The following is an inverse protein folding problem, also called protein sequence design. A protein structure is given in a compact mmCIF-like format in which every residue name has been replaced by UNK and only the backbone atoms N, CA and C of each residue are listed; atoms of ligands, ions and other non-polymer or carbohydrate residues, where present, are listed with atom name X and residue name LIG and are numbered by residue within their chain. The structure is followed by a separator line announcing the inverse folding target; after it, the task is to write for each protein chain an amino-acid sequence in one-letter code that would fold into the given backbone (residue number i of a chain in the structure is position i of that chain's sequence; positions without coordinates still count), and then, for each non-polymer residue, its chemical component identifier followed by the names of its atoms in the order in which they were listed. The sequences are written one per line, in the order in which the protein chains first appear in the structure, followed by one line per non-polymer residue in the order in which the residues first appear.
data_IF_156511379196
#
_entry.id   IF_156511379196
#
_cell.length_a   1.000
_cell.length_b   1.000
_cell.length_c   1.000
_cell.angle_alpha   90.00
_cell.angle_beta   90.00
_cell.angle_gamma   90.00
#
_symmetry.space_group_name_H-M   'P 1'
#
loop_
_entity.id
_entity.type
_entity.pdbx_description
1 polymer ?
#
# COMPACT_ATOMS: atom_id res chain seq x y z
N UNK A 1 34.25 -2.42 6.88
CA UNK A 1 33.01 -1.98 6.36
C UNK A 1 32.20 -2.72 5.85
N UNK A 2 31.06 -3.24 6.29
CA UNK A 2 30.23 -3.99 5.48
C UNK A 2 29.11 -3.02 5.53
N UNK A 3 29.36 -3.00 3.28
CA UNK A 3 28.37 -2.38 2.76
C UNK A 3 27.11 -3.21 2.93
N UNK A 4 26.57 -1.83 3.32
CA UNK A 4 24.67 -2.36 3.54
C UNK A 4 24.06 -2.24 2.11
N UNK A 5 22.73 -3.29 2.13
CA UNK A 5 22.15 -4.02 0.97
C UNK A 5 20.65 -3.30 1.16
N UNK A 6 20.65 -2.31 0.08
CA UNK A 6 18.91 -2.04 0.74
C UNK A 6 18.29 -2.39 -0.92
N UNK A 7 17.06 -3.57 -0.67
CA UNK A 7 16.53 -4.35 -2.14
C UNK A 7 15.41 -3.06 -1.90
N UNK A 8 14.51 -2.42 -2.70
CA UNK A 8 13.34 -2.20 -2.74
C UNK A 8 12.43 -3.22 -3.91
N UNK A 9 11.48 -3.89 -3.97
CA UNK A 9 10.31 -4.77 -4.68
C UNK A 9 8.97 -3.84 -4.80
N UNK A 10 8.57 -3.76 -5.87
CA UNK A 10 7.14 -3.53 -6.38
C UNK A 10 6.52 -4.66 -6.57
N UNK A 11 5.42 -5.72 -5.61
CA UNK A 11 5.51 -6.29 -6.48
C UNK A 11 3.18 -6.20 -7.17
N UNK A 12 3.08 -6.49 -7.75
CA UNK A 12 1.60 -6.73 -8.46
C UNK A 12 0.99 -7.55 -9.13
N UNK A 13 -0.67 -7.72 -9.15
CA UNK A 13 -1.21 -8.83 -9.63
C UNK A 13 -2.49 -7.97 -9.78
N UNK A 14 -3.17 -8.14 -10.95
CA UNK A 14 -4.37 -7.81 -11.46
C UNK A 14 -5.24 -8.34 -10.78
N UNK A 15 -6.39 -7.98 -10.00
CA UNK A 15 -7.34 -8.68 -9.08
C UNK A 15 -8.41 -9.45 -10.09
N UNK A 16 -8.19 -10.60 -10.58
CA UNK A 16 -8.70 -11.53 -11.84
C UNK A 16 -9.37 -12.82 -10.67
N UNK A 17 -10.83 -13.21 -10.76
CA UNK A 17 -11.19 -14.58 -10.45
C UNK A 17 -11.88 -14.56 -9.16
N UNK A 18 -11.64 -13.69 -8.43
CA UNK A 18 -11.79 -13.60 -6.86
C UNK A 18 -13.68 -12.87 -6.46
N UNK A 19 -14.57 -13.12 -7.30
CA UNK A 19 -15.84 -12.67 -7.56
C UNK A 19 -16.53 -12.68 -6.12
N UNK A 20 -16.46 -13.43 -5.24
CA UNK A 20 -16.57 -13.13 -3.78
C UNK A 20 -16.36 -11.94 -3.00
N UNK A 21 -14.97 -12.20 -3.49
CA UNK A 21 -14.02 -10.50 -2.47
C UNK A 21 -14.52 -9.36 -2.69
N UNK A 22 -14.54 -9.79 -4.56
CA UNK A 22 -14.55 -8.39 -4.93
C UNK A 22 -16.35 -7.85 -4.40
N UNK A 23 -16.89 -8.57 -4.54
CA UNK A 23 -18.34 -8.59 -4.04
C UNK A 23 -18.54 -7.93 -2.85
N UNK A 24 -18.18 -8.58 -1.66
CA UNK A 24 -17.62 -7.77 -0.16
C UNK A 24 -17.21 -6.31 -0.01
N UNK A 25 -15.75 -6.40 -0.67
CA UNK A 25 -15.06 -5.31 -0.82
C UNK A 25 -15.91 -3.59 -1.45
N UNK A 26 -16.80 -4.27 -2.46
CA UNK A 26 -17.98 -3.36 -2.94
C UNK A 26 -18.80 -2.71 -2.24
N UNK A 27 -19.42 -3.69 -1.65
CA UNK A 27 -20.50 -3.74 -0.60
C UNK A 27 -20.19 -2.86 0.32
N UNK A 28 -18.60 -2.81 0.75
CA UNK A 28 -18.20 -1.99 2.19
C UNK A 28 -18.21 -0.57 1.61
N UNK A 29 -17.16 -0.78 0.68
CA UNK A 29 -17.46 0.59 -0.44
C UNK A 29 -18.04 1.84 -0.46
N UNK A 30 -19.02 0.92 -0.69
CA UNK A 30 -20.67 1.67 -0.96
C UNK A 30 -21.57 1.73 0.32
N UNK A 31 -20.90 0.92 1.37
CA UNK A 31 -21.52 1.54 2.67
C UNK A 31 -20.86 2.55 3.13
N UNK A 32 -19.58 2.72 2.92
CA UNK A 32 -18.95 4.01 3.34
C UNK A 32 -19.31 5.18 2.42
N UNK A 33 -19.44 4.97 1.00
CA UNK A 33 -19.80 6.13 0.50
C UNK A 33 -21.57 6.32 0.97
N UNK A 34 -22.16 5.53 1.11
CA UNK A 34 -23.43 6.13 1.76
C UNK A 34 -23.33 6.73 3.08
N UNK A 35 -22.66 6.31 4.27
CA UNK A 35 -22.27 7.01 5.38
C UNK A 35 -21.54 8.39 5.00
N UNK A 36 -20.70 8.66 3.96
CA UNK A 36 -19.96 9.77 3.55
C UNK A 36 -20.98 10.69 3.31
N UNK A 37 -22.66 10.64 2.11
CA UNK A 37 -22.82 11.26 1.76
C UNK A 37 -24.26 11.37 2.05
N UNK A 38 -24.48 10.63 3.36
CA UNK A 38 -25.59 10.93 4.17
C UNK A 38 -25.41 12.18 5.07
N UNK A 39 -26.41 12.62 5.55
CA UNK A 39 -26.31 13.36 6.83
C UNK A 39 -26.54 12.88 7.72
N UNK A 40 -25.16 13.73 8.81
CA UNK A 40 -24.70 12.78 10.43
C UNK A 40 -25.50 13.78 11.23
N UNK A 41 -25.86 12.86 12.21
CA UNK A 41 -26.71 13.16 13.64
C UNK A 41 -25.30 13.96 14.34
N UNK A 42 -25.78 14.77 14.90
CA UNK A 42 -25.04 15.17 15.90
C UNK A 42 -25.54 15.17 17.75
N UNK A 43 -25.31 15.69 18.25
CA UNK A 43 -25.85 15.91 19.83
C UNK A 43 -27.08 17.10 19.71
N UNK A 44 -27.03 17.45 18.79
CA UNK A 44 -28.27 18.85 18.55
C UNK A 44 -28.27 18.75 17.17
N UNK A 45 -28.84 17.79 16.60
CA UNK A 45 -29.46 18.17 14.78
C UNK A 45 -28.58 17.80 14.20
N UNK A 46 -29.00 17.63 12.88
CA UNK A 46 -28.61 16.74 11.68
C UNK A 46 -27.15 17.72 11.38
N UNK A 47 -26.53 17.35 10.42
CA UNK A 47 -25.48 18.36 9.73
C UNK A 47 -25.48 17.73 8.15
N UNK A 48 -25.89 18.96 7.19
CA UNK A 48 -25.02 18.29 5.84
C UNK A 48 -23.69 17.42 5.40
N UNK A 49 -23.76 16.66 4.52
CA UNK A 49 -22.43 16.05 4.28
C UNK A 49 -21.50 17.36 3.76
N UNK A 50 -20.05 17.52 4.13
CA UNK A 50 -19.22 18.40 3.99
C UNK A 50 -19.10 18.15 2.15
N UNK A 51 -18.51 19.46 1.53
CA UNK A 51 -18.02 18.98 0.28
C UNK A 51 -16.68 18.15 0.50
N UNK A 52 -16.24 17.96 1.35
CA UNK A 52 -15.07 17.50 1.28
C UNK A 52 -15.31 15.54 1.85
N UNK A 53 -16.50 15.63 2.17
CA UNK A 53 -16.98 14.53 2.39
C UNK A 53 -17.44 13.66 1.22
N UNK A 54 -18.05 14.55 0.16
CA UNK A 54 -18.74 14.35 -1.18
C UNK A 54 -17.69 14.14 -2.08
N UNK A 55 -16.33 14.58 -2.18
CA UNK A 55 -15.23 14.40 -2.78
C UNK A 55 -14.71 13.16 -2.66
N UNK A 56 -14.29 12.99 -1.14
CA UNK A 56 -14.08 11.63 -0.31
C UNK A 56 -15.33 10.37 -0.77
N UNK A 57 -16.37 10.30 -1.29
CA UNK A 57 -17.28 9.41 -1.37
C UNK A 57 -16.92 9.11 -2.90
N UNK A 58 -16.87 10.95 -3.81
CA UNK A 58 -16.70 10.16 -5.53
C UNK A 58 -15.23 9.45 -5.78
N UNK A 59 -14.16 9.65 -4.68
CA UNK A 59 -13.30 9.26 -5.09
C UNK A 59 -13.18 7.59 -4.92
N UNK A 60 -13.85 7.07 -3.49
CA UNK A 60 -14.17 6.29 -2.70
C UNK A 60 -15.16 5.03 -4.37
N UNK A 61 -16.02 5.99 -4.80
CA UNK A 61 -16.81 5.35 -5.53
C UNK A 61 -15.91 5.09 -7.18
N UNK A 62 -15.07 6.13 -7.98
CA UNK A 62 -13.89 5.83 -8.88
C UNK A 62 -13.26 4.90 -8.52
N UNK A 63 -12.41 4.73 -7.69
CA UNK A 63 -12.02 3.64 -6.97
C UNK A 63 -12.66 2.61 -6.82
N UNK A 64 -13.40 2.06 -6.74
CA UNK A 64 -14.74 0.89 -6.41
C UNK A 64 -14.83 0.24 -7.94
N UNK A 65 -15.31 1.23 -8.72
CA UNK A 65 -15.73 0.76 -9.89
C UNK A 65 -14.53 0.46 -11.21
N UNK A 66 -13.35 0.91 -10.72
CA UNK A 66 -12.28 0.80 -11.14
C UNK A 66 -11.47 -0.59 -11.25
N UNK A 67 -10.47 -1.43 -12.70
CA UNK A 67 -9.77 -2.23 -12.67
C UNK A 67 -8.63 -2.18 -11.49
N UNK A 68 -8.56 -2.93 -10.75
CA UNK A 68 -7.92 -3.05 -9.65
C UNK A 68 -6.68 -3.97 -9.33
N UNK A 69 -5.66 -3.70 -8.81
CA UNK A 69 -4.00 -4.88 -8.69
C UNK A 69 -4.17 -5.01 -7.02
N UNK A 70 -3.99 -5.80 -6.48
CA UNK A 70 -2.59 -6.42 -5.36
C UNK A 70 -2.01 -5.69 -5.60
N UNK A 71 -1.29 -4.62 -4.89
CA UNK A 71 0.52 -4.31 -4.77
C UNK A 71 0.89 -4.54 -3.54
N UNK A 72 2.26 -5.49 -3.71
CA UNK A 72 2.97 -4.94 -1.88
C UNK A 72 3.75 -3.93 -2.13
N UNK A 73 4.56 -3.35 -1.69
CA UNK A 73 5.95 -2.79 -1.83
C UNK A 73 6.55 -3.63 -0.53
N UNK A 74 7.98 -3.68 -0.49
CA UNK A 74 8.48 -4.57 -0.18
C UNK A 74 10.04 -3.54 0.27
N UNK A 75 10.66 -3.93 1.29
CA UNK A 75 11.77 -2.95 1.96
C UNK A 75 12.41 -3.83 2.65
N UNK A 76 13.56 -4.57 1.86
CA UNK A 76 14.49 -5.22 2.47
C UNK A 76 16.00 -4.70 2.98
N UNK A 77 16.56 -5.01 3.83
CA UNK A 77 17.56 -4.38 4.48
C UNK A 77 18.52 -5.22 5.01
N UNK A 78 19.87 -5.39 4.32
CA UNK A 78 20.73 -6.77 4.89
C UNK A 78 21.96 -5.86 5.11
N UNK A 79 22.44 -6.19 6.46
CA UNK A 79 23.82 -5.61 7.04
C UNK A 79 23.27 -4.49 7.57
N UNK A 80 22.14 -3.94 7.75
CA UNK A 80 22.02 -2.90 8.51
C UNK A 80 22.74 -3.04 10.35
N UNK A 81 23.12 -1.97 10.59
CA UNK A 81 23.96 -1.82 11.66
C UNK A 81 22.97 -0.66 12.94
N UNK A 82 22.93 -0.62 13.78
CA UNK A 82 22.07 0.34 14.83
C UNK A 82 21.31 1.37 14.14
N UNK A 83 21.83 2.16 12.40
CA UNK A 83 20.99 3.08 11.65
C UNK A 83 19.62 2.29 10.90
N UNK A 84 19.05 1.15 11.53
CA UNK A 84 18.35 0.55 10.29
C UNK A 84 16.68 1.24 10.64
N UNK A 85 16.33 1.49 11.81
CA UNK A 85 15.05 2.24 11.93
C UNK A 85 14.74 3.26 11.01
N UNK A 86 15.43 4.09 11.50
CA UNK A 86 15.42 5.71 10.91
C UNK A 86 15.79 5.54 9.28
N UNK A 87 16.87 4.69 8.48
CA UNK A 87 16.91 4.66 7.41
C UNK A 87 15.54 3.82 6.50
N UNK A 88 14.56 2.46 7.25
CA UNK A 88 13.23 2.43 6.76
C UNK A 88 12.51 3.64 6.78
N UNK A 89 12.26 3.93 8.02
CA UNK A 89 11.77 5.81 7.98
C UNK A 89 11.63 6.34 6.58
N UNK A 90 13.39 6.83 6.22
CA UNK A 90 13.32 7.70 5.33
C UNK A 90 12.63 7.13 3.76
N UNK A 91 13.07 6.03 3.86
CA UNK A 91 12.98 5.06 2.38
C UNK A 91 11.38 5.08 2.31
N UNK A 92 10.83 4.45 3.57
CA UNK A 92 9.07 4.36 3.67
C UNK A 92 8.50 5.76 3.37
N UNK A 93 9.41 7.02 3.95
CA UNK A 93 8.27 8.27 3.76
C UNK A 93 8.32 8.83 2.67
N UNK A 94 9.37 8.09 1.61
CA UNK A 94 9.49 8.41 -0.01
C UNK A 94 8.10 7.97 -0.54
N UNK A 95 7.19 6.92 0.04
CA UNK A 95 6.58 6.35 -0.19
C UNK A 95 4.80 6.88 0.75
N UNK A 96 5.23 8.25 1.08
CA UNK A 96 3.73 9.03 1.46
C UNK A 96 3.18 9.82 0.97
N UNK A 97 3.32 9.81 -0.93
CA UNK A 97 2.89 10.63 -1.69
C UNK A 97 2.22 9.58 -2.62
N UNK A 98 1.79 8.47 -1.46
CA UNK A 98 0.57 7.82 -2.21
C UNK A 98 -0.40 7.27 -1.02
N UNK A 99 -0.12 8.27 0.25
CA UNK A 99 -1.09 8.50 1.11
C UNK A 99 -2.40 9.28 -0.04
N UNK A 100 -3.68 8.84 0.30
CA UNK A 100 -4.81 9.03 -0.04
C UNK A 100 -5.97 9.29 0.98
N UNK A 101 -5.71 11.13 1.30
CA UNK A 101 -6.78 10.97 2.46
C UNK A 101 -8.09 11.31 1.99
N UNK A 102 -8.14 11.16 0.92
CA UNK A 102 -9.68 11.26 0.28
C UNK A 102 -9.83 10.03 -0.05
N UNK A 103 -9.35 8.40 -0.14
CA UNK A 103 -9.86 7.31 0.35
C UNK A 103 -9.62 6.69 1.21
N UNK A 104 -8.72 7.43 2.48
CA UNK A 104 -8.67 6.63 3.69
C UNK A 104 -7.30 6.07 3.64
N UNK A 105 -6.45 5.87 2.77
CA UNK A 105 -5.23 5.09 2.71
C UNK A 105 -4.68 5.79 2.83
N UNK A 106 -3.30 5.03 4.21
CA UNK A 106 -2.51 5.86 4.53
C UNK A 106 -1.19 4.36 4.26
N UNK A 107 0.29 5.00 4.38
CA UNK A 107 0.98 4.07 4.59
C UNK A 107 1.65 3.77 6.19
N UNK A 108 0.92 3.21 6.77
CA UNK A 108 1.53 2.64 7.78
C UNK A 108 2.74 1.93 8.07
N UNK A 109 3.73 2.30 7.91
CA UNK A 109 4.98 1.73 8.06
C UNK A 109 5.69 1.50 9.46
N UNK A 110 5.28 0.41 9.46
CA UNK A 110 5.61 -0.32 11.10
C UNK A 110 6.82 -1.09 11.35
N UNK A 111 7.99 -0.85 11.61
CA UNK A 111 9.10 -1.76 11.59
C UNK A 111 8.79 -3.04 12.80
N UNK A 112 8.24 -4.37 12.02
CA UNK A 112 8.44 -5.42 12.80
C UNK A 112 9.51 -6.35 13.03
N UNK A 113 9.81 -6.29 14.33
CA UNK A 113 10.88 -7.65 14.72
C UNK A 113 10.82 -8.61 14.47
N UNK A 114 10.35 -9.46 13.87
CA UNK A 114 10.25 -10.88 14.22
C UNK A 114 10.55 -11.44 15.37
N UNK A 115 10.27 -12.38 16.40
CA UNK A 115 10.39 -13.16 17.09
C UNK A 115 10.99 -14.34 16.83
N UNK A 116 10.99 -14.99 15.51
CA UNK A 116 11.06 -16.26 15.33
C UNK A 116 11.96 -15.97 13.78
N UNK A 117 12.98 -16.55 13.76
CA UNK A 117 14.10 -16.15 12.73
C UNK A 117 13.05 -16.83 11.36
N UNK A 118 12.26 -18.21 11.35
CA UNK A 118 12.00 -18.35 10.53
C UNK A 118 10.89 -17.52 9.64
N UNK A 119 10.36 -16.21 10.31
CA UNK A 119 9.34 -15.48 9.71
C UNK A 119 10.42 -14.79 8.44
N UNK A 120 11.61 -14.38 8.93
CA UNK A 120 12.43 -13.34 8.51
C UNK A 120 12.86 -14.26 6.97
N UNK A 121 13.27 -15.61 7.48
CA UNK A 121 13.50 -16.44 5.95
C UNK A 121 12.17 -16.73 4.65
N UNK A 122 11.13 -16.86 5.79
CA UNK A 122 9.90 -16.80 4.97
C UNK A 122 9.41 -15.69 4.45
N UNK A 123 9.94 -14.73 4.47
CA UNK A 123 9.76 -13.34 3.76
C UNK A 123 11.21 -13.15 2.78
N UNK A 124 12.18 -13.34 3.10
CA UNK A 124 13.52 -13.16 2.18
C UNK A 124 12.43 -13.98 1.11
N UNK A 125 12.19 -15.32 1.28
CA UNK A 125 11.82 -16.26 0.28
C UNK A 125 10.95 -15.96 -0.73
N UNK A 126 9.91 -15.28 -0.14
CA UNK A 126 9.37 -14.64 -0.80
C UNK A 126 9.32 -13.00 -1.67
N UNK A 127 10.28 -12.19 -1.62
CA UNK A 127 10.79 -11.53 -2.02
C UNK A 127 11.86 -12.11 -3.00
N UNK A 128 12.76 -13.52 -2.80
CA UNK A 128 13.50 -14.06 -3.80
C UNK A 128 12.08 -15.00 -4.88
N UNK A 129 11.34 -15.29 -4.83
CA UNK A 129 10.44 -15.41 -5.13
C UNK A 129 9.37 -15.01 -5.97
N UNK A 130 9.37 -13.58 -5.58
CA UNK A 130 8.50 -12.75 -6.30
C UNK A 130 6.69 -13.04 -5.99
N UNK A 131 6.53 -13.76 -4.91
CA UNK A 131 5.38 -14.58 -4.34
C UNK A 131 4.42 -13.45 -3.79
N UNK A 132 3.34 -13.56 -3.58
CA UNK A 132 2.56 -12.97 -2.40
C UNK A 132 2.48 -13.64 -1.21
N UNK A 133 3.47 -14.31 -0.51
CA UNK A 133 3.55 -15.06 0.56
C UNK A 133 4.06 -14.74 1.60
N UNK A 134 4.57 -15.38 3.03
CA UNK A 134 4.85 -14.86 4.58
C UNK A 134 3.69 -13.66 4.42
N UNK A 135 5.22 -13.09 5.10
CA UNK A 135 4.90 -11.73 5.64
C UNK A 135 4.51 -10.67 4.71
N UNK A 136 4.24 -10.79 3.19
CA UNK A 136 3.88 -9.51 2.84
C UNK A 136 2.52 -9.25 2.45
N UNK A 137 2.63 -7.76 3.40
CA UNK A 137 1.21 -6.95 3.14
C UNK A 137 1.08 -6.47 1.84
N UNK A 138 -0.83 -6.85 1.65
CA UNK A 138 -0.75 -5.92 0.03
C UNK A 138 -2.41 -5.20 0.64
N UNK A 139 -2.37 -4.19 -0.49
CA UNK A 139 -3.24 -3.23 -0.30
C UNK A 139 -3.59 -3.13 -1.91
N UNK A 140 -4.82 -2.07 -2.42
CA UNK A 140 -5.05 -2.15 -3.54
C UNK A 140 -5.00 -0.76 -4.67
N UNK A 141 -4.10 -1.22 -5.34
CA UNK A 141 -3.84 0.29 -6.20
C UNK A 141 -4.80 0.45 -7.70
N UNK A 142 -5.24 1.58 -8.07
CA UNK A 142 -6.56 1.27 -9.12
C UNK A 142 -4.65 1.57 -10.83
N UNK A 143 -5.10 1.36 -11.51
CA UNK A 143 -3.89 1.93 -13.22
C UNK A 143 -3.38 3.01 -12.61
N UNK A 144 -3.69 4.12 -12.37
CA UNK A 144 -3.18 5.19 -12.24
C UNK A 144 -2.43 5.52 -10.93
N UNK A 145 -2.41 4.81 -10.06
CA UNK A 145 -2.00 4.65 -8.83
C UNK A 145 -0.80 3.71 -8.68
N UNK A 146 -0.92 2.58 -9.42
CA UNK A 146 0.02 1.37 -9.70
C UNK A 146 0.91 2.35 -11.07
N UNK A 147 0.66 3.40 -12.08
CA UNK A 147 1.65 3.85 -12.44
C UNK A 147 2.32 4.93 -11.88
N UNK A 148 2.11 5.68 -11.10
CA UNK A 148 2.49 7.00 -9.76
C UNK A 148 3.52 5.50 -9.43
N UNK A 149 3.35 4.67 -8.51
CA UNK A 149 4.23 3.98 -7.64
C UNK A 149 5.59 3.64 -8.65
N UNK A 150 5.37 3.06 -9.64
CA UNK A 150 6.31 2.55 -10.58
C UNK A 150 7.01 3.78 -10.91
N UNK A 151 6.24 5.02 -11.22
CA UNK A 151 6.99 6.52 -11.71
C UNK A 151 7.71 7.26 -10.40
N UNK A 152 8.45 6.38 -9.69
CA UNK A 152 8.79 6.84 -8.44
C UNK A 152 10.14 7.77 -9.08
N UNK A 153 10.31 8.63 -9.01
CA UNK A 153 11.85 9.32 -10.00
C UNK A 153 12.90 9.07 -8.30
N UNK A 154 13.88 8.29 -9.65
CA UNK A 154 15.37 8.19 -8.94
C UNK A 154 16.21 9.06 -8.02
N UNK A 155 16.03 9.01 -7.02
CA UNK A 155 16.86 9.96 -5.83
C UNK A 155 18.29 9.37 -5.54
N UNK A 156 18.98 8.90 -6.52
CA UNK A 156 20.43 8.56 -6.97
C UNK A 156 20.56 7.19 -6.31
N UNK A 157 19.48 6.40 -6.91
CA UNK A 157 19.73 4.83 -6.94
C UNK A 157 20.44 4.31 -8.01
N UNK A 158 21.67 3.48 -8.20
CA UNK A 158 21.72 2.65 -9.48
C UNK A 158 21.08 1.58 -9.70
N UNK A 159 20.24 1.59 -10.96
CA UNK A 159 18.98 0.49 -11.46
C UNK A 159 20.10 -0.51 -11.20
N UNK A 160 19.35 -2.19 -10.41
CA UNK A 160 19.60 -3.29 -10.50
C UNK A 160 19.62 -3.43 -11.71
N UNK A 161 20.41 -3.37 -12.56
CA UNK A 161 20.34 -3.76 -14.39
C UNK A 161 20.01 -5.15 -14.38
N UNK A 162 19.72 -6.27 -13.55
CA UNK A 162 19.22 -7.73 -13.63
C UNK A 162 18.11 -8.26 -13.03
N UNK A 163 17.02 -7.52 -13.62
CA UNK A 163 15.62 -7.99 -13.44
C UNK A 163 15.44 -8.78 -14.66
N UNK A 164 15.86 -9.45 -14.98
CA UNK A 164 15.30 -10.48 -15.95
C UNK A 164 14.27 -11.30 -15.75
N UNK A 165 12.78 -11.36 -16.33
CA UNK A 165 11.63 -12.05 -15.91
C UNK A 165 11.82 -13.04 -15.41
#
# INVERSE_FOLDING_TARGET
MSHQKTRIQILFRPVIGQPLRRYYWRKRAYQRIGHLRREKEKLWGSRPPTPREKKQADAIENKAGSPRFHVSIRLLIINAAEYTPSRVKEISGAFNTYENPETGQYLNATTVTPFRRSQITSFAQAVQRREFQGWSQKFQATKDELSALLSLPNRKQDNIQNAQP
#
